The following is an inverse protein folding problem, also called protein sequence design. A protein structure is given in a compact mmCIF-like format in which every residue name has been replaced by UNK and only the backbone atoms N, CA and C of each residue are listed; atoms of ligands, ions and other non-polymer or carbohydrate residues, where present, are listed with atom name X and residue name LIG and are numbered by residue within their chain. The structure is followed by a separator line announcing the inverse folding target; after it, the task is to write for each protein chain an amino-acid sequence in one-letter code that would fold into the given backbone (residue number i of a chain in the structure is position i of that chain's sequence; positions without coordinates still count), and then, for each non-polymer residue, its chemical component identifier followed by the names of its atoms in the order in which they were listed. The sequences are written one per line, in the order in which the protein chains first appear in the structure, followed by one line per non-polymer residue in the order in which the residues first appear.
data_IF_660480530790
#
_entry.id   IF_660480530790
#
_cell.length_a   1.000
_cell.length_b   1.000
_cell.length_c   1.000
_cell.angle_alpha   90.00
_cell.angle_beta   90.00
_cell.angle_gamma   90.00
#
_symmetry.space_group_name_H-M   'P 1'
#
loop_
_entity.id
_entity.type
_entity.pdbx_description
1 polymer ?
#
# COMPACT_ATOMS: atom_id res chain seq x y z
N UNK A 1 -0.50 -34.48 -32.31
CA UNK A 1 0.25 -33.58 -31.64
C UNK A 1 -0.17 -33.30 -30.07
N UNK A 2 0.81 -32.87 -29.40
CA UNK A 2 0.99 -32.89 -28.00
C UNK A 2 -0.33 -31.31 -27.59
N UNK A 3 -1.21 -32.40 -26.73
CA UNK A 3 -2.40 -31.01 -26.13
C UNK A 3 -1.10 -30.28 -25.76
N UNK A 4 -1.83 -28.46 -26.20
CA UNK A 4 -1.34 -27.48 -25.83
C UNK A 4 -1.82 -27.19 -24.21
N UNK A 5 -1.02 -27.34 -23.15
CA UNK A 5 -1.38 -27.15 -21.77
C UNK A 5 -2.50 -25.91 -21.76
N UNK A 6 -2.94 -25.73 -20.47
CA UNK A 6 -4.09 -24.46 -20.70
C UNK A 6 -4.01 -23.96 -19.17
N UNK A 7 -3.61 -22.26 -19.47
CA UNK A 7 -3.51 -21.81 -18.25
C UNK A 7 -4.73 -21.79 -16.97
N UNK A 8 -4.67 -22.29 -15.93
CA UNK A 8 -5.19 -22.66 -14.45
C UNK A 8 -5.98 -20.99 -13.99
N UNK A 9 -5.17 -19.80 -14.46
CA UNK A 9 -5.81 -18.81 -14.16
C UNK A 9 -6.93 -18.67 -14.85
N UNK A 10 -6.55 -18.25 -16.35
CA UNK A 10 -7.29 -17.18 -17.27
C UNK A 10 -7.77 -18.83 -18.09
N UNK A 11 -7.75 -19.73 -18.16
CA UNK A 11 -8.22 -20.49 -19.38
C UNK A 11 -7.39 -20.65 -20.69
N UNK A 12 -6.51 -19.71 -21.06
CA UNK A 12 -5.87 -19.56 -22.22
C UNK A 12 -5.02 -20.78 -23.01
N UNK A 13 -4.90 -21.55 -23.65
CA UNK A 13 -3.40 -22.21 -24.42
C UNK A 13 -2.65 -21.77 -24.01
N UNK A 14 -1.61 -22.32 -24.00
CA UNK A 14 -0.49 -21.82 -23.78
C UNK A 14 0.56 -22.56 -24.70
N UNK A 15 1.52 -21.60 -24.99
CA UNK A 15 2.52 -22.26 -26.02
C UNK A 15 3.89 -22.58 -25.04
N UNK A 16 4.78 -23.36 -25.34
CA UNK A 16 5.46 -24.14 -24.40
C UNK A 16 6.62 -22.85 -23.77
N UNK A 17 7.01 -21.89 -24.57
CA UNK A 17 7.25 -21.02 -23.86
C UNK A 17 6.97 -19.84 -23.35
N UNK A 18 5.38 -19.77 -23.27
CA UNK A 18 5.13 -18.99 -22.39
C UNK A 18 4.63 -19.48 -21.05
N UNK A 19 4.62 -20.96 -20.97
CA UNK A 19 4.20 -21.61 -19.78
C UNK A 19 5.26 -21.67 -18.98
N UNK A 20 4.73 -21.20 -17.41
CA UNK A 20 5.08 -21.07 -16.12
C UNK A 20 4.25 -22.20 -15.71
N UNK A 21 5.22 -22.47 -14.80
CA UNK A 21 4.68 -24.16 -13.29
C UNK A 21 4.87 -23.67 -12.27
N UNK A 22 3.67 -23.65 -11.56
CA UNK A 22 3.51 -22.82 -10.17
C UNK A 22 2.64 -24.54 -9.47
N UNK A 23 3.29 -24.62 -8.22
CA UNK A 23 2.66 -26.01 -7.21
C UNK A 23 1.76 -26.82 -8.60
N UNK A 24 2.23 -27.76 -9.30
CA UNK A 24 2.22 -28.63 -10.69
C UNK A 24 1.06 -28.09 -11.68
N UNK A 25 1.03 -26.88 -11.28
CA UNK A 25 -0.11 -26.06 -12.62
C UNK A 25 0.46 -25.26 -13.50
N UNK A 26 0.01 -25.49 -14.54
CA UNK A 26 0.17 -24.72 -15.72
C UNK A 26 -0.36 -22.85 -15.53
N UNK A 27 0.69 -21.55 -16.09
CA UNK A 27 0.15 -20.97 -15.96
C UNK A 27 0.84 -19.87 -17.09
N UNK A 28 0.22 -18.38 -17.59
CA UNK A 28 0.09 -17.54 -18.22
C UNK A 28 1.28 -16.83 -17.41
N UNK A 29 2.30 -16.08 -17.84
CA UNK A 29 3.11 -14.92 -17.50
C UNK A 29 2.42 -14.09 -16.36
N UNK A 30 1.28 -13.21 -16.89
CA UNK A 30 0.42 -12.62 -15.75
C UNK A 30 0.18 -13.27 -14.88
N UNK A 31 -0.42 -14.44 -15.39
CA UNK A 31 -1.49 -15.05 -14.03
C UNK A 31 -0.22 -15.96 -12.89
N UNK A 32 1.03 -16.02 -13.46
CA UNK A 32 1.91 -16.54 -13.24
C UNK A 32 3.09 -15.41 -11.65
N UNK A 33 2.26 -14.13 -12.13
CA UNK A 33 3.09 -12.81 -11.81
C UNK A 33 2.42 -12.36 -10.89
N UNK A 34 0.79 -12.52 -10.83
CA UNK A 34 -0.09 -12.58 -9.78
C UNK A 34 -0.18 -13.16 -8.70
N UNK A 35 0.21 -14.48 -8.95
CA UNK A 35 0.54 -15.59 -7.83
C UNK A 35 1.74 -15.32 -6.92
N UNK A 36 2.75 -15.11 -7.77
CA UNK A 36 3.84 -14.65 -7.26
C UNK A 36 4.00 -13.23 -6.40
N UNK A 37 3.16 -12.10 -6.73
CA UNK A 37 2.78 -11.33 -6.11
C UNK A 37 2.47 -11.40 -4.59
N UNK A 38 1.25 -12.10 -4.87
CA UNK A 38 0.35 -12.62 -3.75
C UNK A 38 0.76 -13.21 -2.71
N UNK A 39 1.74 -14.16 -3.28
CA UNK A 39 2.82 -14.57 -2.18
C UNK A 39 3.80 -14.01 -1.22
N UNK A 40 4.33 -12.94 -2.09
CA UNK A 40 4.89 -11.99 -1.95
C UNK A 40 4.46 -10.82 -0.62
N UNK A 41 3.54 -10.73 -1.00
CA UNK A 41 2.67 -9.89 -0.19
C UNK A 41 2.43 -10.53 1.23
N UNK A 42 1.75 -11.56 1.14
CA UNK A 42 1.87 -12.64 1.96
C UNK A 42 3.02 -12.82 3.16
N UNK A 43 3.98 -13.04 2.68
CA UNK A 43 5.09 -12.99 2.97
C UNK A 43 5.64 -11.80 3.94
N UNK A 44 5.40 -10.70 2.97
CA UNK A 44 5.96 -8.95 3.46
C UNK A 44 4.66 -8.89 4.88
N UNK A 45 3.24 -9.75 4.99
CA UNK A 45 2.62 -9.04 6.32
C UNK A 45 3.08 -9.80 7.21
N UNK A 46 3.60 -11.19 7.43
CA UNK A 46 4.03 -11.69 8.60
C UNK A 46 5.36 -11.95 8.74
N UNK A 47 6.02 -11.23 8.28
CA UNK A 47 7.64 -10.37 8.01
C UNK A 47 7.46 -9.20 9.26
N UNK A 48 6.49 -8.39 8.75
CA UNK A 48 5.78 -7.19 9.19
C UNK A 48 5.68 -7.66 10.57
N UNK A 49 4.45 -8.74 10.70
CA UNK A 49 4.01 -8.82 12.11
C UNK A 49 4.68 -9.28 12.68
N UNK A 50 5.51 -10.58 12.83
CA UNK A 50 7.05 -10.88 13.32
C UNK A 50 7.75 -9.80 14.00
N UNK A 51 7.90 -8.66 12.75
CA UNK A 51 9.21 -7.91 13.48
C UNK A 51 8.55 -6.72 14.70
N UNK A 52 7.26 -6.31 14.12
CA UNK A 52 6.90 -5.22 14.84
C UNK A 52 6.41 -5.78 16.35
N UNK A 53 5.61 -7.53 16.52
CA UNK A 53 5.32 -7.77 17.68
C UNK A 53 6.34 -8.60 18.43
N UNK A 54 7.52 -8.41 17.97
CA UNK A 54 8.42 -9.30 18.19
C UNK A 54 8.19 -11.00 18.77
N UNK A 55 7.99 -11.29 17.60
CA UNK A 55 7.52 -13.03 17.56
C UNK A 55 8.56 -14.02 16.61
N UNK A 56 9.02 -14.68 16.90
CA UNK A 56 8.97 -15.97 16.07
C UNK A 56 7.94 -16.02 14.54
N UNK A 57 7.01 -16.25 15.15
CA UNK A 57 5.74 -16.48 14.19
C UNK A 57 4.28 -15.79 14.72
N UNK A 58 3.19 -15.04 13.97
CA UNK A 58 2.10 -14.92 14.53
C UNK A 58 1.57 -15.37 15.77
N UNK A 59 0.62 -15.14 16.30
CA UNK A 59 0.06 -16.05 17.23
C UNK A 59 -1.79 -16.78 16.25
N UNK A 60 -2.00 -18.14 17.00
CA UNK A 60 -3.19 -18.32 16.51
C UNK A 60 -4.88 -17.02 15.82
N UNK A 61 -4.14 -16.48 16.89
CA UNK A 61 -5.56 -14.93 16.62
C UNK A 61 -4.92 -14.18 15.38
N UNK A 62 -3.97 -14.05 15.41
CA UNK A 62 -3.42 -13.15 13.97
C UNK A 62 -3.64 -13.91 12.70
N UNK A 63 -3.11 -15.32 12.98
CA UNK A 63 -3.34 -16.13 11.66
C UNK A 63 -5.27 -16.26 11.66
N UNK A 64 -5.68 -16.14 12.53
CA UNK A 64 -7.51 -16.41 12.23
C UNK A 64 -8.05 -14.70 11.74
N UNK A 65 -7.64 -13.67 12.30
CA UNK A 65 -7.79 -12.24 11.79
C UNK A 65 -7.24 -11.95 10.03
N UNK A 66 -6.34 -12.27 9.97
CA UNK A 66 -5.64 -12.76 8.30
C UNK A 66 -6.61 -13.27 7.69
N UNK A 67 -7.53 -14.33 8.25
CA UNK A 67 -8.23 -15.38 7.14
C UNK A 67 -9.42 -14.58 7.07
N UNK A 68 -9.83 -14.05 8.03
CA UNK A 68 -11.33 -13.49 8.66
C UNK A 68 -11.25 -12.04 7.59
N UNK A 69 -10.21 -11.22 7.91
CA UNK A 69 -9.80 -10.04 6.55
C UNK A 69 -9.96 -10.24 5.21
N UNK A 70 -9.41 -11.36 4.81
CA UNK A 70 -9.20 -11.93 3.57
C UNK A 70 -10.90 -12.27 2.94
N UNK A 71 -11.18 -13.08 3.72
CA UNK A 71 -12.17 -13.61 3.30
C UNK A 71 -13.84 -13.29 3.66
N UNK A 72 -13.52 -12.09 4.59
CA UNK A 72 -15.37 -11.34 5.05
C UNK A 72 -14.81 -9.77 4.15
N UNK A 73 -13.95 -9.09 4.35
CA UNK A 73 -13.40 -8.41 3.93
C UNK A 73 -13.13 -8.40 2.98
N UNK A 74 -12.56 -9.43 2.27
CA UNK A 74 -11.37 -9.22 0.38
C UNK A 74 -10.12 -7.87 0.46
N UNK A 75 -10.13 -8.21 2.05
CA UNK A 75 -8.92 -7.04 2.20
C UNK A 75 -7.31 -7.96 1.49
N UNK A 76 -6.70 -7.08 0.85
CA UNK A 76 -5.00 -7.48 -0.05
C UNK A 76 -4.18 -7.83 1.65
N UNK A 77 -3.51 -8.52 1.44
CA UNK A 77 -1.75 -9.27 2.05
C UNK A 77 -1.21 -7.32 2.21
N UNK A 78 -0.81 -6.55 0.76
CA UNK A 78 -0.44 -5.28 1.22
C UNK A 78 -1.70 -4.49 2.02
N UNK A 79 -2.40 -4.27 1.84
CA UNK A 79 -3.86 -3.12 2.24
C UNK A 79 -3.34 -3.56 3.96
N UNK A 80 -3.33 -4.96 4.47
CA UNK A 80 -3.23 -5.39 5.78
C UNK A 80 -1.81 -4.40 6.44
N UNK A 81 -0.96 -4.80 5.51
CA UNK A 81 0.48 -4.59 6.03
C UNK A 81 0.68 -3.00 5.80
N UNK A 82 0.05 -2.05 5.12
CA UNK A 82 0.14 -0.63 5.17
C UNK A 82 -0.87 -0.46 6.17
N UNK A 83 -1.68 -0.84 6.53
CA UNK A 83 -2.82 0.00 7.33
C UNK A 83 -1.90 -0.25 8.97
N UNK A 84 -1.15 -1.97 9.21
CA UNK A 84 -0.33 -1.71 10.48
C UNK A 84 1.05 -0.78 10.47
N UNK A 85 1.31 -0.66 9.18
CA UNK A 85 2.42 0.52 9.23
C UNK A 85 1.97 1.77 9.79
N UNK A 86 0.67 2.19 9.19
CA UNK A 86 0.42 3.69 9.32
C UNK A 86 -0.12 3.65 10.92
N UNK A 87 -1.07 2.56 11.46
CA UNK A 87 -1.43 2.44 12.60
C UNK A 87 0.12 2.46 13.80
N UNK A 88 1.60 1.91 13.40
CA UNK A 88 2.55 2.36 13.86
C UNK A 88 3.07 3.26 13.98
N UNK A 89 3.30 3.96 13.02
CA UNK A 89 4.30 5.08 11.82
C UNK A 89 3.88 6.32 12.05
N UNK A 90 2.70 6.48 11.64
CA UNK A 90 1.71 7.34 11.62
C UNK A 90 0.94 7.95 12.96
N UNK A 91 0.10 7.10 13.30
CA UNK A 91 -0.56 7.29 14.47
C UNK A 91 0.41 6.96 15.96
N UNK A 92 1.60 6.35 15.69
CA UNK A 92 2.16 5.85 16.68
C UNK A 92 1.38 4.74 17.70
N UNK A 93 0.44 4.01 17.19
CA UNK A 93 -0.38 2.87 17.93
C UNK A 93 0.38 2.36 18.61
N UNK A 94 0.60 1.54 19.71
CA UNK A 94 1.51 0.23 20.46
C UNK A 94 0.60 -0.94 20.01
N UNK A 95 1.46 -1.98 19.19
CA UNK A 95 0.55 -3.35 18.59
C UNK A 95 0.92 -4.02 20.02
N UNK A 96 -0.05 -4.16 20.50
CA UNK A 96 -0.34 -5.42 21.65
C UNK A 96 -0.42 -6.54 20.85
N UNK A 97 0.60 -7.64 21.63
CA UNK A 97 0.15 -9.15 21.22
C UNK A 97 -1.22 -9.63 21.60
N UNK A 98 -1.78 -9.19 22.86
CA UNK A 98 -3.34 -9.50 23.28
C UNK A 98 -4.12 -9.42 22.50
N UNK A 99 -4.00 -7.92 21.59
CA UNK A 99 -5.32 -7.82 20.13
C UNK A 99 -4.84 -8.71 19.43
N UNK A 100 -3.42 -8.41 19.09
CA UNK A 100 -3.23 -8.96 17.38
C UNK A 100 -3.45 -7.73 16.49
N UNK A 101 -4.01 -7.83 15.56
CA UNK A 101 -3.98 -7.25 14.48
C UNK A 101 -5.28 -6.87 13.84
N UNK A 102 -6.26 -6.62 15.70
CA UNK A 102 -7.48 -6.29 15.45
C UNK A 102 -7.30 -4.16 14.85
N UNK A 103 -6.37 -3.77 15.30
CA UNK A 103 -6.25 -2.43 14.37
C UNK A 103 -6.68 -2.06 13.24
N UNK A 104 -6.19 -3.23 12.46
CA UNK A 104 -6.88 -2.94 10.94
C UNK A 104 -8.35 -2.70 10.57
N UNK A 105 -9.23 -3.01 11.41
CA UNK A 105 -10.49 -3.11 11.19
C UNK A 105 -10.90 -1.71 11.28
N UNK A 106 -10.47 -1.17 12.67
CA UNK A 106 -10.40 -0.21 12.70
C UNK A 106 -10.12 1.21 11.76
N UNK A 107 -8.54 0.79 11.23
CA UNK A 107 -7.78 2.26 10.76
C UNK A 107 -7.64 1.87 9.13
N UNK A 108 -8.42 1.04 8.99
CA UNK A 108 -8.32 0.28 7.03
C UNK A 108 -8.89 1.44 6.28
N UNK A 109 -10.16 1.98 6.61
CA UNK A 109 -10.41 3.23 5.83
C UNK A 109 -9.45 4.60 5.96
N UNK A 110 -8.97 5.09 7.18
CA UNK A 110 -8.21 6.35 7.51
C UNK A 110 -6.55 6.04 6.58
N UNK A 111 -6.05 4.80 6.63
CA UNK A 111 -5.05 4.25 6.07
C UNK A 111 -5.04 4.57 4.58
N UNK A 112 -6.03 3.77 4.09
CA UNK A 112 -6.92 3.95 2.87
C UNK A 112 -6.46 5.53 2.24
N UNK A 113 -7.50 6.29 2.94
CA UNK A 113 -7.67 7.80 2.56
C UNK A 113 -6.13 7.95 2.79
N UNK A 114 -5.01 8.46 3.76
CA UNK A 114 -3.92 8.96 3.92
C UNK A 114 -3.16 8.39 2.36
N UNK A 115 -2.84 7.39 2.12
CA UNK A 115 -2.05 6.93 1.03
C UNK A 115 -2.51 7.56 -0.36
N UNK A 116 -4.11 7.55 -0.51
CA UNK A 116 -4.58 8.09 -2.10
C UNK A 116 -4.50 9.58 -1.88
N UNK A 117 -4.16 10.35 -0.49
CA UNK A 117 -3.71 11.78 -0.86
C UNK A 117 -2.60 11.55 -0.85
N UNK A 118 -1.58 11.15 -0.27
CA UNK A 118 -0.23 10.87 -0.77
C UNK A 118 -0.28 10.70 -2.45
N UNK A 119 -0.44 9.81 -3.32
CA UNK A 119 -0.69 9.41 -4.19
C UNK A 119 -0.70 10.89 -4.73
N UNK A 120 -1.96 11.34 -4.65
CA UNK A 120 -2.40 12.62 -5.62
C UNK A 120 -1.33 13.32 -5.32
N UNK A 121 -0.81 13.78 -4.54
CA UNK A 121 -0.02 15.00 -3.91
C UNK A 121 1.19 14.51 -4.54
N UNK A 122 2.02 13.29 -4.97
CA UNK A 122 3.13 13.13 -5.25
C UNK A 122 2.71 13.26 -6.71
N UNK A 123 1.62 12.52 -7.92
CA UNK A 123 0.78 12.92 -9.11
C UNK A 123 1.02 14.28 -9.57
N UNK A 124 0.88 15.27 -8.71
CA UNK A 124 0.68 16.81 -8.52
C UNK A 124 2.02 17.53 -8.66
N UNK A 125 2.92 17.08 -7.75
CA UNK A 125 4.25 17.36 -7.92
C UNK A 125 4.49 16.92 -9.34
N UNK A 126 4.84 15.68 -9.65
CA UNK A 126 5.36 15.14 -11.17
C UNK A 126 4.72 16.07 -12.25
N UNK A 127 3.59 16.26 -12.29
CA UNK A 127 3.13 17.22 -13.08
C UNK A 127 3.63 18.94 -13.46
N UNK A 128 4.34 19.01 -11.93
CA UNK A 128 4.91 20.48 -11.89
C UNK A 128 5.98 20.89 -12.51
N UNK A 129 6.87 19.55 -11.89
CA UNK A 129 8.49 19.22 -12.39
C UNK A 129 8.74 19.06 -13.98
N UNK A 130 7.18 19.25 -14.66
CA UNK A 130 7.53 19.33 -16.26
C UNK A 130 7.23 20.11 -16.61
N UNK A 131 6.45 21.19 -15.55
CA UNK A 131 5.89 22.71 -16.44
C UNK A 131 7.36 23.76 -16.13
N UNK A 132 7.16 24.79 -17.62
CA UNK A 132 7.82 25.58 -17.46
C UNK A 132 7.39 26.32 -16.65
N UNK A 133 9.09 26.96 -15.78
CA UNK A 133 8.21 28.22 -14.88
C UNK A 133 8.01 29.63 -15.18
N UNK A 134 6.84 30.05 -15.60
CA UNK A 134 6.54 31.16 -16.19
C UNK A 134 6.65 32.30 -14.75
N UNK A 135 7.77 32.69 -14.70
CA UNK A 135 7.91 33.87 -14.19
C UNK A 135 7.52 35.26 -14.52
N UNK A 136 6.08 35.85 -14.22
CA UNK A 136 5.61 36.73 -14.93
C UNK A 136 6.19 37.88 -13.90
N UNK A 137 6.88 38.79 -14.10
CA UNK A 137 8.07 40.08 -13.38
C UNK A 137 6.50 41.44 -13.23
N UNK A 138 5.83 41.38 -11.92
CA UNK A 138 5.28 41.96 -11.32
C UNK A 138 6.05 43.20 -11.11
N UNK A 139 5.83 44.67 -11.51
CA UNK A 139 6.27 45.77 -11.33
C UNK A 139 5.02 46.04 -9.54
N UNK A 140 5.76 46.02 -8.50
CA UNK A 140 5.29 46.67 -7.43
C UNK A 140 5.13 47.93 -7.31
N UNK A 141 3.80 48.63 -7.79
CA UNK A 141 3.18 49.46 -7.30
C UNK A 141 2.99 49.75 -5.64
N UNK A 142 3.81 50.57 -5.53
CA UNK A 142 3.77 51.17 -3.90
C UNK A 142 2.82 51.45 -3.48
N UNK A 143 1.71 50.68 -2.99
CA UNK A 143 0.50 50.56 -2.44
C UNK A 143 0.41 50.73 -0.62
N UNK A 144 0.42 51.40 -0.11
CA UNK A 144 0.45 51.34 1.35
C UNK A 144 0.55 49.69 2.11
N UNK A 145 1.28 49.26 2.63
CA UNK A 145 0.96 48.05 3.22
C UNK A 145 0.09 48.28 4.71
N UNK A 146 -0.77 47.69 4.80
CA UNK A 146 -1.77 47.50 6.27
C UNK A 146 -1.00 46.13 6.58
N UNK A 147 -0.49 46.08 7.37
CA UNK A 147 0.62 45.32 8.23
C UNK A 147 -1.12 44.21 8.65
N UNK A 148 -1.40 42.92 8.10
CA UNK A 148 -1.43 42.17 9.19
C UNK A 148 -2.61 41.50 7.82
N UNK A 149 -1.12 39.62 7.57
CA UNK A 149 -1.58 38.88 7.32
C UNK A 149 0.00 37.95 7.14
N UNK A 150 0.21 37.98 8.09
CA UNK A 150 1.57 36.37 8.18
C UNK A 150 0.50 35.08 7.86
N UNK A 151 0.55 33.96 7.17
CA UNK A 151 0.29 33.01 7.58
C UNK A 151 0.40 32.19 8.67
N UNK A 152 1.77 32.40 8.83
CA UNK A 152 2.32 32.19 10.78
C UNK A 152 3.42 32.75 11.07
N UNK A 153 2.85 33.54 12.15
CA UNK A 153 4.27 34.18 12.64
C UNK A 153 5.13 33.35 13.75
N UNK A 154 6.00 33.09 13.19
CA UNK A 154 6.74 31.63 14.14
C UNK A 154 8.23 32.59 15.29
N UNK A 155 8.08 33.72 15.61
CA UNK A 155 8.37 34.83 16.49
C UNK A 155 7.87 34.49 17.65
N UNK A 156 8.01 32.78 18.20
CA UNK A 156 8.01 33.00 20.22
C UNK A 156 7.74 31.96 20.32
N UNK A 157 9.19 31.22 20.41
CA UNK A 157 10.19 30.25 20.99
C UNK A 157 11.41 31.55 21.61
#
# INVERSE_FOLDING_TARGET
MARLAVCKGCGKSLQPDEKHIHNSKSYCSDCYSSIKRYSEEYKSLIEFICVNFELDKPTGIMFKQIKELKDEFNYSYAAMTYTLWYCKEILNKTLDKKYGMALIKYYYDEAREYYEQQERLKNQVAKLENSTVITRKIKQSNSKRNNSVSLINLEKY
#
